data_IF_648524597393
#
_entry.id   IF_648524597393
#
_cell.length_a   1.000
_cell.length_b   1.000
_cell.length_c   1.000
_cell.angle_alpha   90.00
_cell.angle_beta   90.00
_cell.angle_gamma   90.00
#
_symmetry.space_group_name_H-M   'P 1'
#
loop_
_entity.id
_entity.type
_entity.pdbx_description
1 polymer ?
#
# COMPACT_ATOMS: atom_id res chain seq x y z
N UNK A 1 -14.77 -0.35 26.32
CA UNK A 1 -14.90 0.21 25.40
C UNK A 1 -13.41 1.57 24.68
N UNK A 2 -13.05 1.95 26.28
CA UNK A 2 -12.19 3.03 26.36
C UNK A 2 -10.84 2.73 26.17
N UNK A 3 -10.38 0.99 25.89
CA UNK A 3 -9.00 1.00 25.61
C UNK A 3 -8.86 0.75 23.81
N UNK A 4 -9.77 0.40 23.05
CA UNK A 4 -9.91 0.53 21.96
C UNK A 4 -9.89 1.64 21.54
N UNK A 5 -11.04 3.04 22.06
CA UNK A 5 -10.68 4.40 21.23
C UNK A 5 -9.67 4.70 21.87
N UNK A 6 -9.27 4.44 22.84
CA UNK A 6 -7.34 5.42 23.32
C UNK A 6 -6.60 4.53 22.25
N UNK A 7 -6.64 3.21 22.07
CA UNK A 7 -5.48 3.02 20.88
C UNK A 7 -6.23 3.74 19.51
N UNK A 8 -7.54 3.91 19.09
CA UNK A 8 -7.39 4.01 18.10
C UNK A 8 -7.55 5.84 18.08
N UNK A 9 -7.84 6.72 18.90
CA UNK A 9 -7.65 7.94 19.09
C UNK A 9 -6.75 8.62 18.65
N UNK A 10 -5.48 7.91 19.30
CA UNK A 10 -3.87 8.39 18.53
C UNK A 10 -3.50 8.03 17.55
N UNK A 11 -3.85 7.44 16.88
CA UNK A 11 -3.62 6.78 15.54
C UNK A 11 -3.80 7.98 14.13
N UNK A 12 -3.26 8.28 13.57
CA UNK A 12 -4.04 9.24 12.27
C UNK A 12 -3.77 8.04 11.04
N UNK A 13 -4.81 7.59 10.76
CA UNK A 13 -5.65 6.60 10.20
C UNK A 13 -6.00 7.32 8.60
N UNK A 14 -5.85 8.83 8.45
CA UNK A 14 -5.27 9.78 6.97
C UNK A 14 -4.02 9.14 6.65
N UNK A 15 -3.25 9.33 7.34
CA UNK A 15 -1.47 9.36 6.86
C UNK A 15 -1.28 7.62 6.55
N UNK A 16 -1.81 6.90 7.30
CA UNK A 16 -1.97 5.45 6.82
C UNK A 16 -2.64 4.98 5.62
N UNK A 17 -3.70 5.65 5.20
CA UNK A 17 -4.58 5.41 4.22
C UNK A 17 -3.76 6.10 3.15
N UNK A 18 -3.37 6.95 3.69
CA UNK A 18 -2.30 8.08 2.29
C UNK A 18 -1.24 6.97 1.92
N UNK A 19 -0.37 6.96 2.83
CA UNK A 19 0.43 5.76 2.49
C UNK A 19 0.30 4.44 2.00
N UNK A 20 -0.23 3.72 2.39
CA UNK A 20 -0.78 2.60 1.79
C UNK A 20 -1.25 2.76 0.29
N UNK A 21 -2.08 3.65 0.22
CA UNK A 21 -2.33 4.00 -1.35
C UNK A 21 -1.21 4.55 -2.16
N UNK A 22 -0.35 5.33 -2.06
CA UNK A 22 1.30 5.33 -2.62
C UNK A 22 1.52 4.49 -2.62
N UNK A 23 1.77 3.16 -2.01
CA UNK A 23 2.65 2.10 -1.67
C UNK A 23 1.85 0.86 -3.09
N UNK A 24 0.68 1.33 -2.62
CA UNK A 24 0.29 0.39 -4.10
C UNK A 24 0.16 1.25 -5.40
N UNK A 25 0.11 2.70 -5.59
CA UNK A 25 0.65 3.15 -6.79
C UNK A 25 2.31 3.01 -7.07
N UNK A 26 3.18 3.13 -6.19
CA UNK A 26 5.00 2.73 -6.71
C UNK A 26 4.73 1.36 -6.90
N UNK A 27 3.97 0.59 -6.21
CA UNK A 27 4.74 -1.07 -6.42
C UNK A 27 3.84 -1.42 -7.57
N UNK A 28 2.32 -0.98 -8.36
CA UNK A 28 2.53 -1.18 -9.76
C UNK A 28 2.96 -1.32 -10.69
N UNK A 29 3.96 0.21 -10.66
CA UNK A 29 5.61 -0.13 -11.57
C UNK A 29 5.88 -0.98 -11.12
N UNK A 30 6.63 -1.97 -10.91
CA UNK A 30 7.64 -2.82 -10.83
C UNK A 30 6.69 -3.70 -10.98
N UNK A 31 5.68 -4.16 -10.31
CA UNK A 31 4.65 -5.41 -10.55
C UNK A 31 4.62 -5.47 -11.87
N UNK A 32 3.98 -4.93 -12.96
CA UNK A 32 3.76 -4.74 -14.29
C UNK A 32 5.46 -5.90 -15.10
N UNK A 33 6.44 -4.49 -14.45
CA UNK A 33 7.75 -5.54 -15.27
C UNK A 33 7.98 -6.74 -15.12
N UNK A 34 7.96 -7.37 -13.42
CA UNK A 34 7.51 -8.97 -12.98
C UNK A 34 6.86 -9.41 -13.57
N UNK A 35 5.79 -9.08 -14.13
CA UNK A 35 4.94 -10.02 -14.99
C UNK A 35 5.38 -9.94 -15.97
N UNK A 36 5.56 -8.98 -16.82
CA UNK A 36 6.19 -8.94 -17.85
C UNK A 36 7.50 -9.99 -18.36
N UNK A 37 8.58 -9.72 -17.29
CA UNK A 37 9.89 -10.56 -17.18
C UNK A 37 9.39 -12.16 -16.86
N UNK A 38 8.59 -12.38 -16.22
CA UNK A 38 8.41 -14.12 -15.58
C UNK A 38 7.39 -14.68 -16.60
N UNK A 39 6.97 -14.06 -17.69
CA UNK A 39 5.98 -14.33 -18.72
C UNK A 39 6.66 -14.36 -20.32
N UNK A 40 8.08 -13.64 -20.37
CA UNK A 40 8.30 -13.81 -21.29
C UNK A 40 8.24 -12.85 -22.54
N UNK A 41 7.30 -11.64 -21.47
CA UNK A 41 6.31 -10.98 -22.64
C UNK A 41 7.42 -9.76 -23.54
N UNK A 42 7.42 -8.72 -24.49
CA UNK A 42 8.32 -7.73 -24.63
C UNK A 42 8.65 -6.73 -23.66
N UNK A 43 9.49 -6.60 -22.99
CA UNK A 43 9.72 -5.60 -21.81
C UNK A 43 9.89 -4.34 -21.99
#
# INVERSE_FOLDING_TARGET
>A
MDFITNFFGSINFEVIAQLTMLALIVLAGPAVILVLASRGGDL
#
